data_IF_158112230193
#
_entry.id   IF_158112230193
#
_cell.length_a   1.000
_cell.length_b   1.000
_cell.length_c   1.000
_cell.angle_alpha   90.00
_cell.angle_beta   90.00
_cell.angle_gamma   90.00
#
_symmetry.space_group_name_H-M   'P 1'
#
loop_
_entity.id
_entity.type
_entity.pdbx_description
1 polymer ?
#
# COMPACT_ATOMS: atom_id res chain seq x y z
N UNK A 1 -0.50 -4.86 -25.10
CA UNK A 1 -1.47 -3.91 -23.81
C UNK A 1 -0.70 -3.77 -22.40
N UNK A 2 0.13 -4.26 -22.53
CA UNK A 2 1.01 -4.24 -20.84
C UNK A 2 1.71 -3.06 -20.58
N UNK A 3 1.98 -1.80 -21.20
CA UNK A 3 2.69 -0.78 -21.38
C UNK A 3 1.93 0.26 -20.79
N UNK A 4 0.93 0.47 -21.36
CA UNK A 4 -0.38 1.08 -20.18
C UNK A 4 -0.74 0.80 -19.06
N UNK A 5 -0.43 -0.56 -18.52
CA UNK A 5 -0.77 -0.91 -17.20
C UNK A 5 0.08 -0.80 -15.96
N UNK A 6 1.32 -0.80 -17.01
CA UNK A 6 2.49 -0.89 -16.16
C UNK A 6 2.76 0.79 -16.07
N UNK A 7 2.65 1.55 -16.87
CA UNK A 7 3.13 2.60 -16.61
C UNK A 7 2.16 3.47 -15.09
N UNK A 8 0.83 3.62 -15.51
CA UNK A 8 0.15 3.80 -14.48
C UNK A 8 -0.13 2.90 -12.99
N UNK A 9 0.71 1.74 -12.65
CA UNK A 9 0.44 1.67 -11.78
C UNK A 9 1.83 1.83 -10.91
N UNK A 10 3.18 1.75 -11.70
CA UNK A 10 4.52 2.60 -11.64
C UNK A 10 4.08 3.92 -10.69
N UNK A 11 3.41 4.82 -11.24
CA UNK A 11 2.95 6.17 -10.86
C UNK A 11 2.12 5.99 -9.90
N UNK A 12 1.48 4.93 -9.49
CA UNK A 12 0.39 4.75 -8.24
C UNK A 12 1.30 4.50 -7.43
N UNK A 13 2.29 3.49 -7.60
CA UNK A 13 3.15 2.99 -6.77
C UNK A 13 4.09 4.21 -5.94
N UNK A 14 4.93 5.09 -6.65
CA UNK A 14 6.02 6.13 -6.83
C UNK A 14 5.05 6.86 -6.09
N UNK A 15 3.40 7.54 -5.91
CA UNK A 15 2.97 8.57 -5.32
C UNK A 15 2.43 7.84 -3.70
N UNK A 16 2.55 7.14 -4.09
CA UNK A 16 1.96 6.24 -2.67
C UNK A 16 3.08 6.10 -1.66
N UNK A 17 3.92 5.71 -2.03
CA UNK A 17 5.00 5.72 -1.44
C UNK A 17 5.60 7.17 -0.72
N UNK A 18 5.68 7.85 -1.55
CA UNK A 18 5.68 9.37 -1.65
C UNK A 18 4.66 9.88 -0.21
N UNK A 19 3.51 9.99 -1.07
CA UNK A 19 2.74 10.08 0.38
C UNK A 19 3.18 9.74 1.53
N UNK A 20 3.33 8.37 1.86
CA UNK A 20 3.57 7.45 2.96
C UNK A 20 4.89 8.02 3.83
N UNK A 21 6.06 8.53 2.76
CA UNK A 21 7.10 9.18 3.60
C UNK A 21 6.73 10.41 3.91
N UNK A 22 6.05 11.19 3.18
CA UNK A 22 5.80 12.58 3.96
C UNK A 22 5.29 12.75 4.97
N UNK A 23 4.44 11.16 5.37
CA UNK A 23 3.69 11.22 6.30
C UNK A 23 4.07 10.44 7.31
N UNK A 24 5.58 10.34 8.42
CA UNK A 24 5.67 8.86 9.30
C UNK A 24 4.35 8.85 9.76
N UNK A 25 3.35 9.08 10.31
CA UNK A 25 2.43 8.74 11.40
C UNK A 25 1.58 7.23 10.45
N UNK A 26 1.07 7.83 8.98
CA UNK A 26 0.59 7.00 8.08
C UNK A 26 1.53 5.61 8.00
N UNK A 27 2.89 5.71 7.66
CA UNK A 27 3.73 4.60 7.41
C UNK A 27 3.88 3.90 8.59
N UNK A 28 3.99 4.56 9.73
CA UNK A 28 4.22 3.70 11.05
C UNK A 28 2.58 2.83 11.26
N UNK A 29 1.68 3.66 10.90
CA UNK A 29 0.07 2.31 10.96
C UNK A 29 -0.23 1.52 10.09
N UNK A 30 0.53 2.08 8.62
CA UNK A 30 0.89 1.00 7.74
C UNK A 30 1.78 -0.25 8.17
N UNK A 31 2.66 -0.07 8.46
CA UNK A 31 3.79 -1.00 9.40
C UNK A 31 2.73 -1.45 10.65
N UNK A 32 2.56 -1.05 11.22
CA UNK A 32 1.88 -2.03 12.75
C UNK A 32 1.06 -2.89 12.49
N UNK A 33 -0.09 -2.07 11.04
CA UNK A 33 -1.68 -3.24 10.45
C UNK A 33 -0.82 -4.48 9.69
N UNK A 34 0.41 -4.49 9.04
CA UNK A 34 1.25 -5.60 9.03
C UNK A 34 1.70 -6.52 9.30
N UNK A 35 2.66 -5.96 10.54
CA UNK A 35 3.01 -6.10 11.52
C UNK A 35 1.54 -7.28 12.42
N UNK A 36 0.37 -6.68 12.35
CA UNK A 36 -0.60 -7.30 13.43
C UNK A 36 -1.53 -8.26 12.85
N UNK A 37 -1.45 -7.81 11.05
CA UNK A 37 -2.40 -8.99 10.16
C UNK A 37 -1.84 -10.39 9.74
N UNK A 38 -0.35 -9.92 9.55
CA UNK A 38 0.65 -11.19 8.42
C UNK A 38 1.80 -11.06 9.38
N UNK A 39 2.44 -9.91 10.40
CA UNK A 39 3.37 -10.48 10.98
C UNK A 39 4.93 -10.52 10.80
N UNK A 40 5.97 -10.56 11.18
CA UNK A 40 7.21 -10.99 9.94
C UNK A 40 7.93 -12.19 9.59
N UNK A 41 6.98 -12.99 9.97
CA UNK A 41 7.60 -14.37 9.19
C UNK A 41 7.04 -14.69 7.86
N UNK A 42 6.04 -14.30 7.44
CA UNK A 42 5.68 -14.54 6.31
C UNK A 42 5.91 -13.32 4.85
N UNK A 43 5.51 -13.52 3.93
CA UNK A 43 5.07 -12.96 3.18
C UNK A 43 3.58 -12.63 2.80
N UNK A 44 3.04 -11.59 2.33
CA UNK A 44 1.34 -10.96 2.24
C UNK A 44 0.78 -12.08 1.30
N UNK A 45 -0.14 -12.66 1.42
CA UNK A 45 -0.70 -13.62 0.52
C UNK A 45 -2.03 -12.23 -0.08
N UNK A 46 -2.54 -13.32 -1.29
CA UNK A 46 -4.06 -12.34 -1.62
C UNK A 46 -5.11 -12.63 -0.80
N UNK A 47 -5.57 -13.38 -0.18
CA UNK A 47 -5.96 -13.52 1.09
C UNK A 47 -6.08 -12.38 2.14
N UNK A 48 -4.79 -12.11 2.67
CA UNK A 48 -4.43 -11.14 3.67
C UNK A 48 -5.24 -9.71 3.37
N UNK A 49 -5.26 -9.62 1.86
CA UNK A 49 -5.10 -8.21 1.18
C UNK A 49 -6.78 -7.86 1.56
N UNK A 50 -7.85 -8.53 2.24
CA UNK A 50 -9.03 -8.27 2.73
C UNK A 50 -8.67 -7.61 3.76
N UNK A 51 -7.62 -8.26 5.03
CA UNK A 51 -7.78 -7.55 6.50
C UNK A 51 -6.66 -6.18 6.48
N UNK A 52 -5.96 -5.94 5.41
CA UNK A 52 -5.07 -4.72 5.22
C UNK A 52 -6.03 -3.53 4.84
N UNK A 53 -6.78 -2.86 5.53
CA UNK A 53 -7.76 -2.06 5.52
C UNK A 53 -6.83 -0.96 5.13
N UNK A 54 -6.08 -0.59 5.60
CA UNK A 54 -5.20 0.77 5.75
C UNK A 54 -4.62 0.92 4.71
N UNK A 55 -3.47 -0.11 4.56
CA UNK A 55 -2.88 -0.04 3.02
C UNK A 55 -3.97 0.10 2.18
N UNK A 56 -5.17 -0.33 2.18
CA UNK A 56 -5.94 -0.50 0.44
C UNK A 56 -6.72 1.44 0.65
N UNK A 57 -6.36 1.73 1.92
CA UNK A 57 -7.19 2.93 1.71
C UNK A 57 -5.99 4.12 1.12
N UNK A 58 -4.67 3.91 1.79
CA UNK A 58 -3.71 4.34 1.29
C UNK A 58 -3.50 4.34 -0.25
N UNK A 59 -3.93 3.24 -0.70
CA UNK A 59 -3.89 3.04 -2.38
C UNK A 59 -5.07 4.14 -2.94
N UNK A 60 -6.37 3.75 -2.68
CA UNK A 60 -7.41 4.49 -2.47
C UNK A 60 -7.39 6.12 -2.48
N UNK A 61 -6.71 6.75 -1.75
CA UNK A 61 -6.48 8.07 -1.70
C UNK A 61 -5.26 7.99 -2.37
N UNK A 62 -4.32 7.76 -2.92
CA UNK A 62 -3.43 7.86 -4.00
C UNK A 62 -4.06 7.98 -5.26
N UNK A 63 -5.00 7.12 -5.48
CA UNK A 63 -5.67 7.10 -6.88
C UNK A 63 -6.61 8.42 -6.83
N UNK A 64 -7.00 8.70 -5.93
CA UNK A 64 -7.81 9.90 -5.37
C UNK A 64 -7.53 11.35 -6.13
N UNK A 65 -6.16 11.34 -6.27
CA UNK A 65 -4.90 12.68 -6.59
C UNK A 65 -5.67 12.61 -7.99
#
# INVERSE_FOLDING_TARGET
MILAGSDTTTVTLIWGLSLMLNKPHILKKAQEELDTYIGRDRFVNETDIGELVYIQAIVKETLRM
#
